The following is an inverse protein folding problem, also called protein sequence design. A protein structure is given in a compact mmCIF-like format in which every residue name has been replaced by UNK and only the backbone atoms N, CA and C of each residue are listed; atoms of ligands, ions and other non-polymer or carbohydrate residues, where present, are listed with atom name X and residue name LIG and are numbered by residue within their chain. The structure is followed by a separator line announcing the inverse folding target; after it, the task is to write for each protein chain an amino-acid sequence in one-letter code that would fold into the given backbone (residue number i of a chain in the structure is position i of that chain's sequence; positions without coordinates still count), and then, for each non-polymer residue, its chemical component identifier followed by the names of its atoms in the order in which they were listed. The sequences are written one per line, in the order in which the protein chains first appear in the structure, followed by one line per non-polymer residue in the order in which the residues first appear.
data_IF_292812402961
#
_entry.id   IF_292812402961
#
_cell.length_a   1.000
_cell.length_b   1.000
_cell.length_c   1.000
_cell.angle_alpha   90.00
_cell.angle_beta   90.00
_cell.angle_gamma   90.00
#
_symmetry.space_group_name_H-M   'P 1'
#
loop_
_entity.id
_entity.type
_entity.pdbx_description
1 polymer ?
#
# COMPACT_ATOMS: atom_id res chain seq x y z
N UNK A 1 1.68 -35.28 8.64
CA UNK A 1 2.52 -33.98 9.18
C UNK A 1 2.56 -33.19 8.51
N UNK A 2 3.11 -31.31 8.34
CA UNK A 2 2.99 -30.63 7.45
C UNK A 2 4.22 -30.71 7.18
N UNK A 3 4.85 -30.51 6.08
CA UNK A 3 6.45 -30.39 6.29
C UNK A 3 6.65 -28.76 6.11
N UNK A 4 7.31 -28.62 7.67
CA UNK A 4 7.95 -26.96 7.93
C UNK A 4 8.87 -27.11 6.95
N UNK A 5 8.81 -25.85 5.80
CA UNK A 5 9.88 -25.53 5.37
C UNK A 5 10.72 -24.67 6.13
N UNK A 6 12.30 -25.54 5.76
CA UNK A 6 13.13 -24.02 6.62
C UNK A 6 13.37 -23.00 5.75
N UNK A 7 13.62 -21.80 6.28
CA UNK A 7 13.63 -21.08 5.62
C UNK A 7 15.12 -20.96 4.71
N UNK A 8 14.87 -20.31 4.07
CA UNK A 8 15.98 -20.69 2.91
C UNK A 8 16.91 -19.45 3.07
N UNK A 9 18.36 -19.23 3.09
CA UNK A 9 19.41 -18.48 3.44
C UNK A 9 19.69 -18.01 2.05
N UNK A 10 19.08 -16.90 1.10
CA UNK A 10 19.07 -16.11 0.40
C UNK A 10 20.61 -15.35 0.15
N UNK A 11 21.13 -14.91 1.01
CA UNK A 11 22.15 -14.23 1.02
C UNK A 11 23.86 -15.67 0.89
N UNK A 12 23.47 -16.40 0.94
CA UNK A 12 24.24 -18.03 0.35
C UNK A 12 23.93 -18.36 -0.96
N UNK A 13 22.97 -17.68 -1.96
CA UNK A 13 22.63 -18.06 -3.68
C UNK A 13 24.09 -17.10 -4.08
N UNK A 14 24.88 -17.68 -4.69
CA UNK A 14 25.53 -17.27 -5.79
C UNK A 14 24.64 -16.97 -7.33
N UNK A 15 23.86 -17.54 -7.38
CA UNK A 15 23.34 -16.92 -8.74
C UNK A 15 21.61 -17.99 -8.94
N UNK A 16 21.13 -17.70 -10.04
CA UNK A 16 19.87 -18.13 -10.63
C UNK A 16 19.63 -19.32 -10.13
N UNK A 17 20.82 -20.37 -10.68
CA UNK A 17 20.97 -21.97 -10.68
C UNK A 17 20.73 -21.84 -8.95
N UNK A 18 21.61 -21.45 -8.44
CA UNK A 18 21.39 -21.78 -6.55
C UNK A 18 19.94 -21.48 -6.13
N UNK A 19 19.29 -20.65 -6.72
CA UNK A 19 18.05 -20.06 -6.08
C UNK A 19 17.46 -21.31 -6.62
N UNK A 20 17.32 -21.93 -8.01
CA UNK A 20 16.45 -23.10 -8.79
C UNK A 20 16.56 -24.17 -7.88
N UNK A 21 17.73 -24.54 -7.98
CA UNK A 21 18.06 -25.54 -6.73
C UNK A 21 17.68 -26.06 -5.49
N UNK A 22 17.48 -24.77 -4.97
CA UNK A 22 16.82 -24.37 -3.56
C UNK A 22 15.48 -24.84 -3.84
N UNK A 23 14.70 -23.63 -4.50
CA UNK A 23 13.43 -24.39 -4.86
C UNK A 23 12.64 -25.93 -5.23
N UNK A 24 13.68 -25.77 -6.27
CA UNK A 24 13.21 -27.75 -6.44
C UNK A 24 13.45 -28.89 -5.28
N UNK A 25 14.43 -28.33 -4.48
CA UNK A 25 14.89 -28.94 -3.52
C UNK A 25 13.86 -28.95 -2.28
N UNK A 26 13.24 -27.83 -2.20
CA UNK A 26 11.92 -27.66 -1.49
C UNK A 26 10.31 -28.80 -2.04
N UNK A 27 10.68 -28.68 -3.20
CA UNK A 27 9.34 -29.25 -3.99
C UNK A 27 8.59 -27.87 -4.32
N UNK A 28 9.37 -26.69 -4.06
CA UNK A 28 7.90 -25.52 -5.12
C UNK A 28 9.15 -25.02 -6.09
N UNK A 29 8.62 -25.80 -7.11
CA UNK A 29 8.96 -25.16 -8.87
C UNK A 29 8.81 -23.73 -8.67
N UNK A 30 9.74 -23.25 -9.04
CA UNK A 30 9.79 -21.67 -8.93
C UNK A 30 10.08 -21.43 -10.66
N UNK A 31 9.57 -20.72 -11.76
CA UNK A 31 10.48 -20.43 -13.37
C UNK A 31 11.74 -19.70 -12.61
N UNK A 32 12.92 -19.79 -13.53
CA UNK A 32 13.65 -18.92 -13.66
C UNK A 32 13.89 -19.04 -14.69
N UNK A 33 14.25 -17.53 -15.09
CA UNK A 33 14.35 -17.09 -16.62
C UNK A 33 15.75 -16.30 -16.49
N UNK A 34 16.83 -16.78 -17.09
CA UNK A 34 18.11 -15.85 -16.91
C UNK A 34 18.13 -14.48 -18.25
N UNK A 35 16.71 -14.15 -19.20
CA UNK A 35 17.11 -13.66 -19.96
C UNK A 35 16.07 -12.61 -19.33
N UNK A 36 16.46 -11.54 -18.85
CA UNK A 36 15.43 -10.44 -18.25
C UNK A 36 15.40 -9.33 -19.56
N UNK A 37 15.54 -9.04 -20.36
CA UNK A 37 15.70 -8.62 -21.44
C UNK A 37 14.17 -8.00 -21.66
N UNK A 38 13.20 -8.80 -21.07
CA UNK A 38 11.77 -8.58 -21.17
C UNK A 38 11.48 -6.92 -20.12
N UNK A 39 12.13 -6.94 -19.21
CA UNK A 39 12.51 -5.75 -18.19
C UNK A 39 12.48 -4.65 -18.96
N UNK A 40 13.62 -4.38 -19.73
CA UNK A 40 13.60 -3.09 -21.05
C UNK A 40 12.96 -2.84 -21.75
N UNK A 41 11.52 -3.66 -21.70
CA UNK A 41 10.73 -3.01 -23.05
C UNK A 41 9.62 -2.31 -22.30
N UNK A 42 9.08 -1.50 -23.20
CA UNK A 42 7.80 -0.78 -22.95
C UNK A 42 6.61 -1.61 -22.97
N UNK A 43 5.95 -1.08 -21.91
CA UNK A 43 4.49 -1.68 -21.75
C UNK A 43 3.33 -0.09 -22.04
N UNK A 44 2.18 -0.38 -22.10
CA UNK A 44 1.01 0.11 -22.14
C UNK A 44 0.17 0.24 -21.17
N UNK A 45 -0.31 1.26 -20.30
CA UNK A 45 -1.10 1.19 -19.28
C UNK A 45 -2.29 2.20 -19.97
N UNK A 46 -3.32 1.69 -20.16
CA UNK A 46 -4.37 2.84 -21.02
C UNK A 46 -3.74 3.27 -22.19
N UNK A 47 -3.86 4.33 -22.20
CA UNK A 47 -3.26 4.95 -23.52
C UNK A 47 -2.21 5.52 -23.70
N UNK A 48 -1.34 5.88 -22.50
CA UNK A 48 -0.06 6.04 -21.85
C UNK A 48 0.91 4.51 -22.28
N UNK A 49 2.40 5.11 -22.87
CA UNK A 49 3.37 3.84 -22.69
C UNK A 49 4.23 4.31 -21.90
N UNK A 50 4.77 3.51 -21.04
CA UNK A 50 5.61 3.31 -20.23
C UNK A 50 6.87 2.30 -20.23
N UNK A 51 8.30 3.22 -20.63
CA UNK A 51 9.18 2.80 -21.27
C UNK A 51 10.35 1.63 -20.41
N UNK A 52 9.93 1.02 -19.90
CA UNK A 52 10.06 -0.68 -19.31
C UNK A 52 9.06 -0.60 -18.42
N UNK A 53 9.65 -2.03 -17.96
CA UNK A 53 8.69 -2.69 -17.07
C UNK A 53 9.31 -2.46 -15.41
N UNK A 54 10.02 -1.96 -15.12
CA UNK A 54 10.86 -1.79 -13.68
C UNK A 54 9.99 -0.58 -13.19
N UNK A 55 9.55 -0.78 -11.92
CA UNK A 55 8.79 -0.16 -11.04
C UNK A 55 9.22 -0.05 -9.34
N UNK A 56 9.30 1.33 -9.23
CA UNK A 56 9.82 2.22 -7.69
C UNK A 56 8.50 1.63 -7.44
N UNK A 57 8.14 0.70 -6.01
CA UNK A 57 7.08 0.78 -5.59
C UNK A 57 7.26 1.42 -4.13
N UNK A 58 5.52 1.71 -3.97
CA UNK A 58 5.39 2.58 -2.46
C UNK A 58 6.21 2.27 -1.72
N UNK A 59 6.74 3.05 -0.83
CA UNK A 59 7.39 3.09 0.44
C UNK A 59 7.33 4.42 1.29
N UNK A 60 6.87 3.99 2.29
CA UNK A 60 6.89 5.90 2.93
C UNK A 60 7.89 5.81 4.02
N UNK A 61 8.75 6.82 3.65
CA UNK A 61 9.97 7.09 4.29
C UNK A 61 9.94 8.03 5.62
N UNK A 62 8.38 8.24 6.16
CA UNK A 62 8.71 9.02 7.23
C UNK A 62 8.99 9.71 7.93
N UNK A 63 9.62 10.84 6.99
CA UNK A 63 10.50 11.84 7.14
C UNK A 63 10.12 13.46 5.90
N UNK A 64 8.94 13.48 5.61
CA UNK A 64 8.44 14.75 5.62
C UNK A 64 7.85 15.69 7.19
N UNK A 65 7.61 16.51 6.71
CA UNK A 65 7.78 18.31 7.61
C UNK A 65 6.26 17.81 8.29
N UNK A 66 6.27 18.32 9.41
CA UNK A 66 5.16 18.37 10.62
C UNK A 66 3.84 19.53 9.84
N UNK A 67 4.20 20.18 8.99
CA UNK A 67 3.12 20.46 8.38
C UNK A 67 2.58 19.64 7.18
N UNK A 68 3.12 18.41 7.01
CA UNK A 68 2.68 17.15 6.04
C UNK A 68 3.40 17.90 4.40
N UNK A 69 3.80 19.00 4.34
CA UNK A 69 4.61 18.93 2.85
C UNK A 69 5.97 18.18 2.86
N UNK A 70 6.73 17.82 1.69
CA UNK A 70 7.72 17.07 1.32
C UNK A 70 9.02 17.96 2.07
N UNK A 71 10.29 16.87 2.63
CA UNK A 71 10.86 17.14 3.21
C UNK A 71 12.29 17.07 2.18
N UNK A 72 13.21 18.06 2.29
CA UNK A 72 14.56 17.71 1.45
C UNK A 72 14.79 16.18 1.73
N UNK A 73 14.50 15.25 2.28
CA UNK A 73 14.93 14.04 2.26
C UNK A 73 13.85 13.09 0.83
N UNK A 74 12.51 13.63 1.12
CA UNK A 74 11.95 13.21 0.39
C UNK A 74 12.19 13.62 -1.34
N UNK A 75 12.65 15.10 -1.74
CA UNK A 75 13.37 15.75 -2.85
C UNK A 75 14.27 14.67 -3.40
N UNK A 76 15.27 14.60 -2.04
CA UNK A 76 16.60 13.49 -2.33
C UNK A 76 16.04 11.92 -3.22
N UNK A 77 15.19 11.61 -2.40
CA UNK A 77 14.92 10.27 -2.88
C UNK A 77 14.42 10.12 -3.95
N UNK A 78 13.42 10.67 -4.54
CA UNK A 78 12.57 10.86 -5.97
C UNK A 78 13.49 10.82 -7.14
N UNK A 79 14.44 12.78 -6.41
CA UNK A 79 15.22 11.97 -7.40
C UNK A 79 16.43 11.26 -7.45
N UNK A 80 16.86 10.53 -6.63
CA UNK A 80 17.47 8.77 -6.79
C UNK A 80 16.51 8.48 -7.58
N UNK A 81 15.53 8.03 -7.38
CA UNK A 81 14.23 7.01 -8.25
C UNK A 81 14.57 7.28 -9.48
N UNK A 82 14.16 8.40 -9.80
CA UNK A 82 14.23 8.95 -11.05
C UNK A 82 15.83 8.47 -12.01
N UNK A 83 16.29 9.18 -11.41
CA UNK A 83 17.88 8.90 -11.75
C UNK A 83 18.21 7.65 -12.01
N UNK A 84 17.27 6.35 -11.93
CA UNK A 84 17.80 5.21 -11.71
C UNK A 84 16.89 4.43 -12.86
N UNK A 85 16.46 5.71 -13.77
CA UNK A 85 15.96 5.16 -14.45
C UNK A 85 14.38 3.66 -15.47
N UNK A 86 13.87 3.77 -13.64
CA UNK A 86 12.46 2.87 -13.99
C UNK A 86 11.45 3.89 -14.74
N UNK A 87 10.99 2.66 -15.17
CA UNK A 87 9.57 3.41 -16.16
C UNK A 87 8.41 3.93 -15.54
N UNK A 88 8.20 3.58 -14.38
CA UNK A 88 7.36 3.93 -13.33
C UNK A 88 7.62 3.87 -11.72
N UNK A 89 7.08 5.59 -11.16
CA UNK A 89 7.77 5.56 -10.19
C UNK A 89 6.30 5.91 -9.06
N UNK A 90 6.18 4.69 -7.96
CA UNK A 90 4.98 4.73 -7.98
C UNK A 90 5.12 5.49 -6.09
N UNK A 91 4.89 6.63 -5.73
CA UNK A 91 5.18 7.35 -4.70
C UNK A 91 4.69 6.97 -3.78
N UNK A 92 5.49 7.00 -2.40
CA UNK A 92 5.04 6.78 -0.83
C UNK A 92 3.36 7.20 -1.10
N UNK A 93 2.61 6.62 0.68
CA UNK A 93 0.95 6.73 0.78
C UNK A 93 1.30 8.29 1.49
N UNK A 94 0.92 9.16 0.61
CA UNK A 94 0.31 10.42 1.11
C UNK A 94 -1.21 10.11 2.17
N UNK A 95 -0.81 10.84 3.12
CA UNK A 95 -2.73 10.86 3.55
C UNK A 95 -3.56 12.26 3.14
N UNK A 96 -4.76 11.64 2.91
CA UNK A 96 -5.70 12.43 2.31
C UNK A 96 -6.43 13.63 3.46
N UNK A 97 -5.98 13.45 4.68
CA UNK A 97 -6.35 14.42 5.85
C UNK A 97 -5.46 14.14 6.85
N UNK A 98 -5.62 15.00 8.03
CA UNK A 98 -4.49 14.93 9.06
C UNK A 98 -4.77 14.32 10.20
N UNK A 99 -5.64 13.74 10.53
CA UNK A 99 -6.13 12.66 11.34
C UNK A 99 -6.31 11.38 10.55
N UNK A 100 -6.00 11.29 9.46
CA UNK A 100 -5.75 9.80 8.23
C UNK A 100 -4.30 9.71 8.26
N UNK A 101 -3.23 10.36 8.84
CA UNK A 101 -1.55 9.96 9.09
C UNK A 101 -1.54 9.24 10.16
N UNK A 102 -0.28 8.22 9.64
CA UNK A 102 -0.25 7.30 10.86
C UNK A 102 1.19 7.56 11.14
N UNK A 103 2.17 9.11 10.93
CA UNK A 103 2.47 9.57 12.18
C UNK A 103 2.79 10.73 11.54
N UNK A 104 3.16 12.14 12.55
CA UNK A 104 3.33 13.23 12.31
C UNK A 104 4.55 13.57 11.07
N UNK A 105 5.00 13.11 10.64
CA UNK A 105 5.89 13.18 9.86
C UNK A 105 5.32 12.56 8.13
N UNK A 106 4.26 12.00 8.17
CA UNK A 106 3.65 11.45 7.01
C UNK A 106 2.92 12.86 6.27
N UNK A 107 3.74 12.56 5.16
CA UNK A 107 2.84 13.96 3.70
C UNK A 107 1.78 13.88 3.87
N UNK A 108 1.08 15.02 3.77
CA UNK A 108 -0.67 14.86 3.72
C UNK A 108 -1.45 15.87 2.24
N UNK A 109 -1.40 15.43 1.53
CA UNK A 109 -1.98 16.05 -0.13
C UNK A 109 -3.44 16.79 0.36
N UNK A 110 -3.17 18.29 0.19
CA UNK A 110 -3.88 19.53 0.12
C UNK A 110 -3.99 20.57 -0.03
N UNK A 111 -4.61 21.46 -0.43
CA UNK A 111 -4.40 22.97 -1.23
C UNK A 111 -2.77 23.36 -0.64
N UNK A 112 -2.91 23.47 0.66
CA UNK A 112 -1.85 24.06 1.85
C UNK A 112 -0.34 23.15 0.95
N UNK A 113 -0.03 21.76 0.28
CA UNK A 113 0.83 21.18 0.38
C UNK A 113 1.10 21.04 -0.71
N UNK A 114 -0.20 21.05 -1.84
CA UNK A 114 -0.12 20.48 -3.61
C UNK A 114 0.91 21.38 -4.41
N UNK A 115 1.43 22.40 -3.63
CA UNK A 115 2.38 23.24 -5.05
C UNK A 115 4.04 22.53 -4.60
N UNK A 116 3.96 22.03 -3.38
CA UNK A 116 5.86 21.37 -2.87
C UNK A 116 5.69 19.86 -3.42
N UNK A 117 4.62 19.46 -3.13
CA UNK A 117 3.97 17.91 -3.53
C UNK A 117 4.43 17.77 -5.75
N UNK A 118 4.17 18.85 -6.26
CA UNK A 118 4.28 19.32 -7.55
C UNK A 118 6.00 19.18 -7.55
N UNK A 119 6.33 20.38 -6.66
CA UNK A 119 7.86 20.83 -7.15
C UNK A 119 8.81 19.53 -7.10
N UNK A 120 8.25 19.06 -5.87
CA UNK A 120 9.07 17.82 -5.59
C UNK A 120 8.96 16.25 -6.87
N UNK A 121 7.83 16.63 -7.57
CA UNK A 121 7.51 15.15 -8.63
C UNK A 121 8.14 16.04 -10.02
N UNK A 122 8.11 17.52 -10.32
CA UNK A 122 8.62 18.12 -11.16
C UNK A 122 10.32 18.00 -11.59
N UNK A 123 10.81 18.30 -10.13
CA UNK A 123 12.48 17.90 -9.86
C UNK A 123 12.88 16.60 -10.27
N UNK A 124 11.96 15.61 -9.60
CA UNK A 124 12.25 14.35 -10.29
C UNK A 124 11.53 13.68 -11.51
N UNK A 125 11.23 14.62 -11.80
CA UNK A 125 11.07 13.97 -13.64
C UNK A 125 12.24 14.85 -14.44
N UNK A 126 12.43 16.37 -14.05
CA UNK A 126 13.62 16.70 -14.40
C UNK A 126 14.84 15.93 -14.68
N UNK A 127 15.42 15.38 -13.14
CA UNK A 127 16.59 14.07 -13.69
C UNK A 127 16.26 13.22 -14.68
N UNK A 128 15.18 12.74 -14.74
CA UNK A 128 15.16 11.62 -15.54
C UNK A 128 15.03 11.90 -16.65
N UNK A 129 14.34 13.19 -17.13
CA UNK A 129 14.41 13.86 -18.42
C UNK A 129 15.94 14.07 -18.89
N UNK A 130 16.27 14.78 -18.39
CA UNK A 130 18.15 14.78 -18.41
C UNK A 130 19.14 13.52 -18.79
N UNK A 131 18.69 12.60 -17.82
CA UNK A 131 19.08 11.41 -18.24
C UNK A 131 19.06 10.69 -19.26
N UNK A 132 17.45 10.37 -19.65
CA UNK A 132 17.23 9.25 -20.42
C UNK A 132 16.15 10.11 -21.24
N UNK A 133 16.09 11.13 -21.60
CA UNK A 133 15.02 11.79 -22.47
C UNK A 133 13.96 11.62 -22.72
N UNK A 134 13.40 11.39 -20.91
CA UNK A 134 11.90 11.04 -20.97
C UNK A 134 11.81 10.75 -19.34
N UNK A 135 10.51 11.35 -18.69
CA UNK A 135 9.96 10.99 -17.47
C UNK A 135 9.36 9.41 -16.94
N UNK A 136 9.52 8.96 -15.37
CA UNK A 136 8.44 8.39 -15.42
C UNK A 136 7.49 8.21 -15.47
N UNK A 137 6.66 7.23 -15.68
CA UNK A 137 4.86 7.30 -15.30
C UNK A 137 4.48 7.09 -13.78
N UNK A 138 4.20 8.57 -13.07
CA UNK A 138 4.47 8.57 -11.41
C UNK A 138 2.81 8.33 -11.23
N UNK A 139 2.85 7.22 -10.39
CA UNK A 139 1.94 6.93 -9.41
C UNK A 139 1.57 7.62 -8.09
N UNK A 140 0.89 8.45 -7.71
CA UNK A 140 0.57 8.60 -6.14
C UNK A 140 -0.19 7.81 -5.08
N UNK A 141 -0.01 6.97 -4.07
CA UNK A 141 -0.71 6.21 -3.27
C UNK A 141 -1.34 6.97 -2.32
N UNK A 142 -3.09 7.21 -2.28
CA UNK A 142 -3.55 7.90 -1.12
C UNK A 142 -4.24 7.03 -0.34
N UNK A 143 -3.57 7.45 0.88
CA UNK A 143 -4.61 6.58 2.42
C UNK A 143 -5.39 7.49 3.14
N UNK A 144 -5.84 6.91 4.22
CA UNK A 144 -6.29 7.19 5.56
C UNK A 144 -5.87 5.99 6.47
N UNK A 145 -4.92 6.20 7.28
CA UNK A 145 -4.30 5.02 8.31
C UNK A 145 -5.21 4.45 9.20
N UNK A 146 -6.57 5.08 9.17
CA UNK A 146 -7.59 4.15 10.10
C UNK A 146 -6.68 3.92 11.60
N UNK A 147 -7.24 2.70 11.19
CA UNK A 147 -6.41 2.03 12.85
C UNK A 147 -5.18 2.02 12.98
N UNK A 148 -4.40 2.90 12.23
CA UNK A 148 -2.99 3.16 12.55
C UNK A 148 -2.75 4.81 12.25
N UNK A 149 -3.55 5.36 12.53
CA UNK A 149 -3.45 7.21 13.03
C UNK A 149 -2.75 7.62 14.14
N UNK A 150 -2.28 8.41 14.26
CA UNK A 150 -1.51 9.43 14.82
C UNK A 150 -1.58 10.57 14.74
N UNK A 151 -1.62 11.45 15.76
CA UNK A 151 -1.90 12.72 16.10
C UNK A 151 -0.43 13.14 15.80
N UNK A 152 -0.54 14.86 16.04
CA UNK A 152 1.01 15.39 15.62
C UNK A 152 2.04 15.00 16.72
N UNK A 153 1.37 14.92 17.92
CA UNK A 153 2.54 14.60 18.73
C UNK A 153 2.67 12.67 19.35
N UNK A 154 2.56 11.69 18.11
CA UNK A 154 2.84 10.54 17.82
C UNK A 154 1.94 9.76 19.58
N UNK A 155 1.07 10.09 19.51
CA UNK A 155 -0.09 9.86 20.46
C UNK A 155 -0.53 8.83 19.30
N UNK A 156 -1.43 7.84 19.99
CA UNK A 156 -2.57 6.53 19.21
C UNK A 156 -3.54 7.29 18.82
N UNK A 157 -4.15 7.16 17.66
CA UNK A 157 -5.72 8.04 17.59
C UNK A 157 -6.35 7.43 16.64
N UNK A 158 -6.79 5.51 17.32
CA UNK A 158 -7.30 4.75 15.85
C UNK A 158 -8.64 4.77 15.20
N UNK A 159 -8.65 4.94 14.50
CA UNK A 159 -10.02 5.27 13.78
C UNK A 159 -10.59 3.76 12.98
N UNK A 160 -11.28 2.96 13.77
CA UNK A 160 -11.82 1.60 13.08
C UNK A 160 -12.97 1.45 12.39
N UNK A 161 -13.38 0.73 11.39
CA UNK A 161 -14.27 0.09 11.19
C UNK A 161 -15.22 -0.52 11.85
N UNK A 162 -14.64 -1.60 12.51
CA UNK A 162 -15.13 -2.14 13.50
C UNK A 162 -14.36 -2.94 14.58
N UNK A 163 -14.90 -3.74 15.59
CA UNK A 163 -14.14 -4.32 16.35
C UNK A 163 -13.47 -5.26 16.00
N UNK A 164 -12.14 -5.66 16.04
CA UNK A 164 -11.31 -6.71 15.90
C UNK A 164 -9.88 -7.49 16.96
N UNK A 165 -10.47 -8.38 17.41
CA UNK A 165 -9.67 -8.70 18.78
C UNK A 165 -8.04 -9.31 18.27
N UNK A 166 -8.00 -9.18 17.03
CA UNK A 166 -6.97 -9.72 16.13
C UNK A 166 -5.70 -8.36 16.29
N UNK A 167 -6.30 -7.65 16.41
CA UNK A 167 -5.68 -5.72 15.56
C UNK A 167 -5.64 -5.28 17.17
N UNK A 168 -6.71 -4.71 17.56
CA UNK A 168 -7.07 -4.04 18.48
C UNK A 168 -6.26 -3.89 19.50
N UNK A 169 -5.57 -4.31 20.46
CA UNK A 169 -4.21 -4.27 21.21
C UNK A 169 -2.59 -3.87 20.54
N UNK A 170 -2.93 -3.84 19.38
CA UNK A 170 -1.36 -3.32 18.43
C UNK A 170 -2.22 -2.07 17.48
N UNK A 171 -2.54 -1.14 18.01
CA UNK A 171 -2.77 0.09 17.22
C UNK A 171 -1.79 1.00 16.79
N UNK A 172 -0.45 1.22 17.86
CA UNK A 172 0.53 1.74 17.10
C UNK A 172 1.87 0.94 17.30
N UNK A 173 2.99 1.85 16.47
CA UNK A 173 4.00 1.31 15.91
C UNK A 173 4.88 0.96 16.93
N UNK A 174 4.66 1.41 18.61
CA UNK A 174 5.39 1.44 20.12
C UNK A 174 4.62 0.42 20.60
N UNK A 175 3.65 -0.07 20.29
CA UNK A 175 2.91 -1.13 20.65
C UNK A 175 1.82 -0.83 21.61
N UNK A 176 1.86 0.49 22.15
CA UNK A 176 1.11 0.86 22.70
C UNK A 176 -0.58 1.05 22.38
N UNK A 177 -1.55 0.44 22.92
CA UNK A 177 -2.92 0.92 21.97
C UNK A 177 -3.56 2.38 22.61
N UNK A 178 -4.13 2.89 21.70
CA UNK A 178 -4.78 3.73 21.75
C UNK A 178 -6.58 3.17 21.94
N UNK A 179 -6.99 4.03 22.50
CA UNK A 179 -8.87 4.15 22.44
C UNK A 179 -9.35 3.92 21.66
N UNK A 180 -10.19 2.85 20.37
CA UNK A 180 -10.51 2.83 19.42
C UNK A 180 -11.56 3.42 19.26
N UNK A 181 -11.84 4.47 18.17
CA UNK A 181 -13.00 4.36 17.73
C UNK A 181 -13.48 4.41 16.69
N UNK A 182 -14.61 3.80 16.67
CA UNK A 182 -15.63 3.16 15.56
C UNK A 182 -16.15 4.22 14.34
N UNK A 183 -15.43 4.33 13.24
CA UNK A 183 -16.01 5.35 11.99
C UNK A 183 -17.71 5.18 12.12
N UNK A 184 -18.50 6.16 12.42
CA UNK A 184 -20.06 6.07 11.66
C UNK A 184 -19.69 6.24 10.40
N UNK A 185 -21.01 5.85 9.63
CA UNK A 185 -21.10 5.84 8.66
C UNK A 185 -20.75 7.33 7.45
N UNK A 186 -21.24 8.43 8.43
CA UNK A 186 -21.19 10.02 7.55
C UNK A 186 -19.75 10.07 8.14
N UNK A 187 -18.60 9.60 9.07
CA UNK A 187 -17.10 9.68 9.04
C UNK A 187 -16.34 9.07 7.88
N UNK A 188 -17.29 7.65 7.25
CA UNK A 188 -16.46 7.00 6.17
C UNK A 188 -16.87 8.02 4.70
N UNK A 189 -18.09 8.45 4.73
CA UNK A 189 -18.48 9.19 3.59
C UNK A 189 -17.25 10.62 3.26
N UNK A 190 -16.88 11.03 4.61
CA UNK A 190 -15.99 12.01 5.05
C UNK A 190 -14.51 11.56 4.12
N UNK A 191 -14.41 10.24 4.38
CA UNK A 191 -12.89 10.11 4.17
C UNK A 191 -13.08 9.43 2.54
N UNK A 192 -14.58 8.99 2.36
CA UNK A 192 -14.67 8.83 0.25
C UNK A 192 -14.51 9.94 0.03
N UNK A 193 -14.72 11.32 0.19
CA UNK A 193 -14.67 12.79 -0.27
C UNK A 193 -13.52 13.41 0.30
N UNK A 194 -12.86 13.00 0.83
CA UNK A 194 -11.21 12.98 0.94
C UNK A 194 -10.27 12.17 0.28
N UNK A 195 -10.81 11.11 -0.26
CA UNK A 195 -9.85 10.81 -1.47
C UNK A 195 -10.14 11.39 -2.77
N UNK A 196 -11.11 11.61 -2.95
CA UNK A 196 -11.88 12.12 -4.36
C UNK A 196 -11.40 13.71 -3.99
N UNK A 197 -11.02 14.38 -3.55
CA UNK A 197 -10.46 15.79 -3.65
C UNK A 197 -8.71 15.48 -3.77
N UNK A 198 -8.16 14.71 -2.72
CA UNK A 198 -7.12 13.90 -2.89
C UNK A 198 -6.49 13.96 -4.42
N UNK A 199 -7.22 12.75 -4.75
CA UNK A 199 -7.08 12.62 -6.38
C UNK A 199 -7.43 13.92 -7.52
N UNK A 200 -7.71 14.63 -6.99
CA UNK A 200 -8.43 16.31 -7.87
C UNK A 200 -6.90 17.31 -7.65
N UNK A 201 -5.96 17.10 -6.09
CA UNK A 201 -4.75 17.76 -5.74
C UNK A 201 -3.78 16.60 -6.59
N UNK A 202 -3.54 15.26 -6.57
CA UNK A 202 -2.83 15.00 -7.45
C UNK A 202 -2.73 15.13 -8.49
N UNK A 203 -4.13 15.11 -9.48
CA UNK A 203 -3.79 15.84 -10.80
C UNK A 203 -3.02 17.44 -10.86
N UNK A 204 -3.59 17.95 -10.15
CA UNK A 204 -2.72 19.25 -10.22
C UNK A 204 -1.38 19.37 -10.04
N UNK A 205 -1.29 18.28 -9.09
CA UNK A 205 0.63 18.26 -9.10
C UNK A 205 1.04 17.47 -10.30
N UNK A 206 0.13 16.71 -11.28
CA UNK A 206 0.97 16.18 -12.22
C UNK A 206 1.39 15.18 -12.21
N UNK A 207 0.73 14.17 -11.49
CA UNK A 207 0.76 12.82 -11.33
C UNK A 207 0.16 12.00 -12.68
N UNK A 208 0.47 10.59 -13.04
CA UNK A 208 -0.34 10.31 -14.01
C UNK A 208 -1.59 9.47 -13.61
N UNK A 209 -1.49 8.67 -12.20
CA UNK A 209 -2.40 8.22 -12.06
C UNK A 209 -2.31 8.53 -10.41
N UNK A 210 -3.51 7.77 -9.65
CA UNK A 210 -3.46 8.31 -8.01
C UNK A 210 -3.72 6.09 -7.78
N UNK A 211 -3.24 5.67 -6.75
CA UNK A 211 -3.49 4.79 -6.09
C UNK A 211 -3.99 4.82 -5.34
N UNK A 212 -5.56 4.12 -4.91
CA UNK A 212 -6.81 4.12 -4.10
C UNK A 212 -6.02 2.85 -2.85
N UNK A 213 -5.37 2.65 -1.65
CA UNK A 213 -4.70 1.90 -1.13
C UNK A 213 -5.79 1.07 -0.62
N UNK A 214 -6.13 -0.01 -0.57
CA UNK A 214 -6.95 -1.01 -0.38
C UNK A 214 -6.37 -2.07 0.47
N UNK A 215 -4.88 -2.26 0.94
CA UNK A 215 -4.43 -3.17 1.61
C UNK A 215 -3.80 -2.55 3.27
N UNK A 216 -3.05 -3.63 3.40
CA UNK A 216 -2.56 -3.60 4.88
C UNK A 216 -3.30 -3.32 5.70
N UNK A 217 -3.63 -2.58 7.09
CA UNK A 217 -4.10 -2.60 8.35
C UNK A 217 -5.02 -1.09 8.00
N UNK A 218 -5.23 -0.54 6.71
CA UNK A 218 -5.76 0.67 6.40
C UNK A 218 -7.57 0.81 6.00
N UNK A 219 -8.01 1.67 6.61
CA UNK A 219 -9.68 1.89 6.49
C UNK A 219 -10.59 1.41 5.65
N UNK A 220 -9.96 1.75 4.41
CA UNK A 220 -10.17 1.34 3.06
C UNK A 220 -10.18 -0.72 2.60
N UNK A 221 -9.33 -0.85 3.19
CA UNK A 221 -9.29 -2.59 3.72
C UNK A 221 -9.91 -2.94 5.00
N UNK A 222 -10.28 -2.45 6.19
CA UNK A 222 -10.61 -3.04 6.82
C UNK A 222 -12.41 -3.28 6.60
N UNK A 223 -12.90 -1.89 5.68
CA UNK A 223 -13.92 -1.87 5.22
C UNK A 223 -14.47 -3.30 4.06
N UNK A 224 -13.21 -4.10 3.47
CA UNK A 224 -13.79 -5.36 2.54
C UNK A 224 -13.57 -6.03 4.02
N UNK A 225 -13.23 -6.40 4.91
CA UNK A 225 -13.58 -7.24 6.29
C UNK A 225 -14.48 -6.94 7.25
N UNK A 226 -15.39 -5.91 6.91
CA UNK A 226 -16.32 -5.41 8.29
C UNK A 226 -17.88 -6.32 7.81
N UNK A 227 -17.34 -7.18 7.81
CA UNK A 227 -18.35 -8.49 7.96
C UNK A 227 -19.63 -8.29 9.19
N UNK A 228 -19.33 -8.02 10.27
CA UNK A 228 -19.81 -7.81 11.19
C UNK A 228 -20.55 -6.23 11.76
N UNK A 229 -19.61 -5.29 10.93
CA UNK A 229 -20.22 -3.92 10.66
C UNK A 229 -21.99 -3.81 10.91
N UNK A 230 -23.05 -3.34 11.03
CA UNK A 230 -24.47 -2.75 10.89
C UNK A 230 -23.85 -1.83 9.55
N UNK A 231 -24.99 -1.51 8.95
CA UNK A 231 -25.05 -0.28 7.99
C UNK A 231 -24.68 -0.39 6.66
N UNK A 232 -24.60 0.65 5.72
CA UNK A 232 -24.36 0.40 4.61
C UNK A 232 -22.81 0.53 4.16
N UNK A 233 -22.17 0.68 4.95
CA UNK A 233 -20.49 0.06 5.16
C UNK A 233 -19.84 -1.24 5.27
N UNK A 234 -21.19 -1.91 5.72
CA UNK A 234 -20.74 -3.72 6.27
C UNK A 234 -21.96 -4.21 6.27
N UNK A 235 -21.42 -5.63 6.16
CA UNK A 235 -22.11 -7.29 5.38
C UNK A 235 -22.08 -7.49 4.26
N UNK A 236 -22.80 -7.29 4.09
CA UNK A 236 -22.54 -7.79 2.31
C UNK A 236 -21.53 -7.33 1.93
N UNK A 237 -21.12 -7.98 0.62
CA UNK A 237 -20.16 -7.49 -0.24
C UNK A 237 -20.19 -6.19 -1.29
N UNK A 238 -20.96 -6.50 -1.52
CA UNK A 238 -21.88 -5.15 -1.94
C UNK A 238 -21.17 -3.67 -1.29
N UNK A 239 -21.71 -3.88 0.21
CA UNK A 239 -22.17 -2.55 1.11
C UNK A 239 -19.80 -2.77 1.94
N UNK A 240 -19.53 -3.76 1.84
CA UNK A 240 -17.88 -3.67 2.48
C UNK A 240 -17.38 -3.27 1.50
N UNK A 241 -17.42 -3.41 -0.20
CA UNK A 241 -16.49 -2.93 -1.16
C UNK A 241 -17.50 -1.09 -1.75
N UNK A 242 -18.24 -1.17 -0.83
CA UNK A 242 -19.13 0.14 -1.46
C UNK A 242 -18.55 1.61 -1.75
N UNK A 243 -17.68 1.95 -0.67
CA UNK A 243 -16.72 3.22 -0.43
C UNK A 243 -15.56 3.02 -1.72
N UNK A 244 -15.17 1.89 -1.58
CA UNK A 244 -13.96 1.69 -2.77
C UNK A 244 -15.04 2.41 -3.97
N UNK A 245 -15.96 1.90 -4.78
CA UNK A 245 -16.80 2.19 -5.55
C UNK A 245 -16.63 3.58 -5.83
N UNK A 246 -17.53 3.96 -4.60
CA UNK A 246 -17.74 5.49 -4.60
C UNK A 246 -16.67 6.17 -5.10
N UNK A 247 -15.53 6.20 -4.12
CA UNK A 247 -14.48 7.26 -4.39
C UNK A 247 -13.91 6.96 -5.79
N UNK A 248 -14.23 5.61 -6.50
CA UNK A 248 -13.57 5.59 -7.84
C UNK A 248 -14.49 6.22 -8.90
N UNK A 249 -15.98 5.92 -9.03
CA UNK A 249 -16.85 6.81 -9.43
C UNK A 249 -16.68 8.52 -9.23
N UNK A 250 -16.70 8.60 -8.13
CA UNK A 250 -16.34 10.25 -7.33
C UNK A 250 -15.06 10.80 -8.36
N UNK A 251 -14.08 10.11 -8.52
CA UNK A 251 -12.78 10.33 -9.24
C UNK A 251 -12.95 10.34 -10.87
N UNK A 252 -13.85 9.58 -11.16
CA UNK A 252 -13.97 9.43 -12.53
C UNK A 252 -14.96 10.66 -13.07
N UNK A 253 -15.71 11.15 -11.93
CA UNK A 253 -17.08 12.16 -12.40
C UNK A 253 -16.49 13.46 -12.59
N UNK A 254 -15.18 13.59 -11.64
CA UNK A 254 -14.32 14.89 -11.43
C UNK A 254 -13.45 15.12 -12.89
N UNK A 255 -12.73 14.20 -12.78
CA UNK A 255 -11.56 13.99 -13.39
C UNK A 255 -11.89 13.15 -15.40
N UNK A 256 -12.73 12.39 -15.18
CA UNK A 256 -12.89 11.67 -16.41
C UNK A 256 -11.79 10.56 -16.83
N UNK A 257 -11.16 10.67 -17.88
CA UNK A 257 -10.28 9.80 -18.23
C UNK A 257 -8.42 10.80 -18.21
N UNK A 258 -8.50 12.04 -17.29
CA UNK A 258 -7.23 12.97 -17.07
C UNK A 258 -6.63 12.49 -16.07
N UNK A 259 -6.90 11.49 -15.35
CA UNK A 259 -6.06 10.96 -14.47
C UNK A 259 -6.14 9.23 -14.23
N UNK A 260 -5.22 8.38 -14.30
CA UNK A 260 -5.62 6.73 -14.53
C UNK A 260 -5.48 6.67 -12.99
N UNK A 261 -6.62 5.60 -12.31
CA UNK A 261 -6.74 4.72 -11.36
C UNK A 261 -6.10 3.43 -11.31
N UNK A 262 -5.13 3.80 -9.95
CA UNK A 262 -4.95 2.43 -9.70
C UNK A 262 -4.85 1.93 -8.54
N UNK A 263 -5.17 0.63 -7.88
CA UNK A 263 -5.16 0.21 -6.38
C UNK A 263 -4.24 -0.68 -6.10
N UNK A 264 -3.83 -0.82 -4.61
CA UNK A 264 -2.79 -1.49 -4.27
C UNK A 264 -4.39 -2.68 -3.22
N UNK A 265 -4.49 -3.84 -3.67
CA UNK A 265 -5.32 -4.69 -2.67
C UNK A 265 -4.37 -5.66 -1.99
N UNK A 266 -4.98 -5.95 -1.04
CA UNK A 266 -4.38 -7.14 -0.48
C UNK A 266 -5.56 -8.09 -1.15
N UNK A 267 -4.48 -9.13 -1.47
CA UNK A 267 -5.19 -10.79 -2.23
C UNK A 267 -6.11 -11.18 -0.60
N UNK A 268 -5.52 -11.40 0.33
CA UNK A 268 -5.77 -11.78 1.70
C UNK A 268 -5.04 -11.44 2.67
N UNK A 269 -5.49 -11.69 3.93
CA UNK A 269 -5.39 -10.91 5.71
C UNK A 269 -4.30 -11.82 5.90
N UNK A 270 -4.79 -13.17 6.01
CA UNK A 270 -4.19 -13.97 7.45
C UNK A 270 -4.83 -14.10 8.33
N UNK A 271 -6.11 -13.52 8.38
CA UNK A 271 -6.95 -13.16 9.75
C UNK A 271 -8.02 -13.88 9.73
N UNK A 272 -8.42 -14.88 10.79
CA UNK A 272 -9.63 -15.49 10.57
C UNK A 272 -10.82 -14.58 10.21
N UNK A 273 -12.14 -15.44 9.71
CA UNK A 273 -13.00 -14.98 9.55
C UNK A 273 -13.74 -15.01 10.60
N UNK A 274 -14.65 -13.68 11.29
CA UNK A 274 -15.33 -12.35 10.13
C UNK A 274 -14.18 -11.66 10.44
N UNK A 275 -12.98 -11.94 10.48
CA UNK A 275 -12.11 -10.08 10.75
C UNK A 275 -10.80 -10.25 10.12
N UNK A 276 -11.00 -10.88 8.83
CA UNK A 276 -10.02 -11.13 7.59
C UNK A 276 -10.41 -11.02 6.28
N UNK A 277 -10.52 -10.15 5.56
CA UNK A 277 -10.51 -10.65 4.22
C UNK A 277 -9.75 -11.81 3.10
N UNK A 278 -10.44 -12.16 2.05
CA UNK A 278 -9.81 -13.05 1.32
C UNK A 278 -9.81 -14.75 1.91
N UNK A 279 -10.36 -14.79 3.34
CA UNK A 279 -10.82 -16.05 4.08
C UNK A 279 -11.58 -17.03 3.83
N UNK A 280 -11.26 -18.12 4.48
CA UNK A 280 -12.63 -18.98 4.13
C UNK A 280 -13.12 -18.87 5.66
N UNK A 281 -14.93 -18.97 5.14
CA UNK A 281 -15.96 -18.05 5.96
C UNK A 281 -16.14 -19.55 6.56
N UNK A 282 -15.29 -19.57 7.90
CA UNK A 282 -15.29 -20.96 8.84
C UNK A 282 -14.23 -20.32 9.65
N UNK A 283 -14.79 -19.92 11.31
CA UNK A 283 -14.22 -19.85 12.25
C UNK A 283 -13.07 -20.86 12.84
N UNK A 284 -11.79 -19.81 13.19
CA UNK A 284 -11.00 -20.62 13.53
C UNK A 284 -9.47 -21.01 12.25
N UNK A 285 -10.39 -21.02 10.63
CA UNK A 285 -9.60 -21.40 9.46
C UNK A 285 -8.81 -20.08 9.19
N UNK A 286 -7.54 -20.56 8.95
CA UNK A 286 -6.54 -19.90 8.48
C UNK A 286 -6.30 -19.80 6.85
N UNK A 287 -6.95 -20.07 5.77
CA UNK A 287 -6.92 -20.79 4.51
C UNK A 287 -7.11 -19.32 3.39
N UNK A 288 -6.73 -19.14 2.55
CA UNK A 288 -7.72 -17.99 2.00
C UNK A 288 -8.37 -18.81 0.91
N UNK A 289 -9.49 -18.02 0.83
CA UNK A 289 -10.48 -17.91 -0.31
C UNK A 289 -10.39 -16.56 -1.20
N UNK A 290 -10.65 -16.80 -2.16
CA UNK A 290 -9.75 -15.85 -3.08
C UNK A 290 -11.13 -15.31 -3.94
N UNK A 291 -12.70 -15.83 -3.45
CA UNK A 291 -13.60 -15.67 -4.74
C UNK A 291 -13.91 -14.20 -4.68
N UNK A 292 -14.33 -13.92 -3.26
CA UNK A 292 -14.19 -12.48 -3.30
C UNK A 292 -13.38 -11.41 -3.80
N UNK A 293 -12.20 -11.50 -3.60
CA UNK A 293 -10.86 -11.08 -3.90
C UNK A 293 -10.88 -10.95 -5.14
N UNK A 294 -11.19 -11.99 -6.03
CA UNK A 294 -11.03 -12.18 -7.34
C UNK A 294 -12.24 -11.52 -8.53
N UNK A 295 -13.23 -11.46 -7.55
CA UNK A 295 -14.63 -10.89 -7.87
C UNK A 295 -14.55 -9.08 -7.53
N UNK A 296 -13.97 -8.63 -6.85
CA UNK A 296 -13.58 -7.53 -6.54
C UNK A 296 -12.63 -6.95 -7.50
N UNK A 297 -11.26 -7.79 -8.21
CA UNK A 297 -11.17 -7.17 -8.93
C UNK A 297 -11.31 -7.56 -10.48
N UNK A 298 -12.30 -8.09 -10.75
CA UNK A 298 -12.82 -8.13 -12.10
C UNK A 298 -14.08 -6.74 -11.99
N UNK A 299 -14.56 -6.41 -11.28
CA UNK A 299 -15.15 -4.98 -10.99
C UNK A 299 -14.63 -3.90 -11.04
N UNK A 300 -13.04 -4.25 -10.35
CA UNK A 300 -12.33 -2.80 -10.53
C UNK A 300 -12.12 -2.45 -12.18
N UNK A 301 -11.54 -3.73 -12.65
CA UNK A 301 -11.06 -3.81 -14.60
C UNK A 301 -12.13 -3.11 -14.97
N UNK A 302 -13.69 -3.78 -14.86
CA UNK A 302 -14.52 -2.93 -15.59
C UNK A 302 -14.65 -1.56 -15.49
N UNK A 303 -14.16 -0.71 -14.35
CA UNK A 303 -14.47 0.72 -13.99
C UNK A 303 -13.20 1.26 -14.08
N UNK A 304 -12.48 0.54 -15.37
CA UNK A 304 -11.49 0.72 -15.71
C UNK A 304 -9.84 1.62 -15.26
N UNK A 305 -9.94 0.54 -13.80
CA UNK A 305 -8.78 0.51 -12.76
C UNK A 305 -7.70 -0.30 -13.68
N UNK A 306 -6.63 0.59 -13.75
CA UNK A 306 -5.28 0.68 -14.83
C UNK A 306 -4.16 -0.43 -14.06
N UNK A 307 -4.02 -0.29 -13.08
CA UNK A 307 -2.96 -1.21 -12.41
C UNK A 307 -3.63 -2.24 -10.98
N UNK A 308 -3.44 -2.91 -10.84
CA UNK A 308 -3.61 -3.37 -9.59
C UNK A 308 -2.67 -4.23 -8.97
N UNK A 309 -1.86 -3.59 -7.34
CA UNK A 309 -0.73 -3.66 -7.27
C UNK A 309 -1.14 -4.70 -5.85
N UNK A 310 -0.77 -5.97 -6.15
CA UNK A 310 -1.48 -6.94 -5.20
C UNK A 310 -0.15 -7.26 -4.23
N UNK A 311 -0.69 -7.03 -2.72
CA UNK A 311 -0.23 -7.64 -1.70
C UNK A 311 -0.94 -8.52 -0.59
N UNK A 312 -0.25 -9.60 0.01
CA UNK A 312 -0.91 -10.63 1.32
C UNK A 312 -0.41 -10.01 1.87
N UNK A 313 -1.40 -10.92 3.42
CA UNK A 313 -0.89 -10.75 4.74
C UNK A 313 -0.97 -9.13 5.07
N UNK A 314 -1.23 -9.06 6.88
CA UNK A 314 -1.48 -7.76 7.60
C UNK A 314 0.08 -7.71 8.20
N UNK A 315 1.09 -6.95 7.73
CA UNK A 315 2.61 -6.70 7.90
C UNK A 315 3.04 -6.82 9.15
N UNK A 316 1.58 -6.17 10.37
CA UNK A 316 2.00 -6.39 12.05
C UNK A 316 1.07 -7.10 12.31
N UNK A 317 0.10 -8.30 12.07
CA UNK A 317 -0.09 -9.54 12.19
C UNK A 317 0.36 -10.65 11.64
N UNK A 318 1.14 -11.18 12.26
CA UNK A 318 1.63 -12.63 12.59
C UNK A 318 0.94 -13.79 13.06
N UNK A 319 0.35 -14.22 12.48
CA UNK A 319 -0.80 -15.51 13.25
C UNK A 319 0.47 -16.79 13.44
N UNK A 320 1.58 -16.88 12.68
CA UNK A 320 2.19 -17.85 13.21
C UNK A 320 4.12 -17.49 14.45
N UNK A 321 3.65 -16.59 14.97
CA UNK A 321 4.43 -15.87 15.74
C UNK A 321 5.34 -15.20 15.27
N UNK A 322 6.16 -14.05 15.95
CA UNK A 322 7.67 -14.15 15.15
C UNK A 322 8.78 -14.78 14.79
N UNK A 323 8.16 -16.31 15.26
CA UNK A 323 9.14 -16.98 14.54
C UNK A 323 9.71 -17.45 13.25
N UNK A 324 8.97 -16.59 12.15
CA UNK A 324 9.83 -15.77 10.64
C UNK A 324 11.02 -15.21 10.68
N UNK A 325 10.86 -14.14 11.81
CA UNK A 325 11.79 -13.14 12.07
C UNK A 325 12.66 -13.28 13.37
N UNK A 326 12.27 -13.91 14.26
CA UNK A 326 12.71 -14.44 15.19
C UNK A 326 13.94 -15.21 15.62
N UNK A 327 14.23 -16.18 14.30
CA UNK A 327 15.27 -16.80 14.20
C UNK A 327 16.38 -15.76 13.79
N UNK A 328 16.34 -14.54 13.70
CA UNK A 328 17.21 -13.76 13.39
C UNK A 328 17.70 -13.29 14.45
N UNK A 329 17.33 -13.04 15.71
CA UNK A 329 17.61 -12.28 16.98
C UNK A 329 18.83 -13.13 17.24
N UNK A 330 19.39 -14.21 17.51
CA UNK A 330 20.74 -14.95 18.24
C UNK A 330 21.57 -14.55 17.36
N UNK A 331 22.24 -13.40 16.38
CA UNK A 331 23.08 -13.13 16.00
C UNK A 331 23.98 -11.93 16.62
N UNK A 332 25.15 -11.26 16.41
CA UNK A 332 25.51 -10.17 16.80
C UNK A 332 25.04 -9.09 15.98
N UNK A 333 24.41 -9.07 14.83
CA UNK A 333 23.84 -8.11 14.19
C UNK A 333 22.65 -7.44 14.74
N UNK A 334 21.91 -8.02 15.58
CA UNK A 334 20.89 -7.77 16.24
C UNK A 334 20.71 -6.48 16.69
N UNK A 335 21.63 -5.87 17.11
CA UNK A 335 21.92 -4.72 17.70
C UNK A 335 22.06 -3.37 16.67
N UNK A 336 21.75 -3.28 15.53
CA UNK A 336 21.61 -2.54 14.66
C UNK A 336 19.86 -1.60 14.53
N UNK A 337 20.02 -1.37 15.49
CA UNK A 337 18.41 -0.37 15.74
C UNK A 337 18.75 0.71 14.23
N UNK A 338 17.70 0.70 13.58
CA UNK A 338 18.17 1.16 12.20
C UNK A 338 17.88 3.12 12.59
N UNK A 339 17.71 2.85 13.34
CA UNK A 339 16.17 4.19 14.25
C UNK A 339 17.53 5.02 15.37
N UNK A 340 18.46 4.23 15.78
CA UNK A 340 19.46 4.83 16.91
C UNK A 340 20.25 5.50 15.73
N UNK A 341 20.07 6.94 15.34
CA UNK A 341 20.64 8.07 15.28
C UNK A 341 22.01 7.68 14.66
N UNK A 342 22.31 8.17 13.68
CA UNK A 342 23.82 9.15 13.51
C UNK A 342 23.25 10.66 12.93
#
# INVERSE_FOLDING_TARGET
MKKVLKPFKFNTMQDAGDFKKAMDGAGLPFPVDENVDILGTPVKIGNKTVQNRMCIQPLEGFDGLPDGSPSELDFRRYKRYAGGGAGMIWYESIAISEDGRCNPLQMVIRPSTVDEIKRMVDEANAVAVEKYGRRPYNVLQLTHSGRRSNDKNWKSTPLAVCENPYMDDHTSIDGSSGKITIATDDKIEQIIRGFIDGAILAHQAGFDAVDIKICHEYILRELLSAFTRPGKFGGSFENRTRAVFMIIDGIREKLGDALDICVRLNAYDCVPYPYGWGMKKEEGVMEPDLTEPIKLCQMLVERDVRLINLSTMMPRYQPYGRGLMAEHEEGPEAEIDPYKGT
#
